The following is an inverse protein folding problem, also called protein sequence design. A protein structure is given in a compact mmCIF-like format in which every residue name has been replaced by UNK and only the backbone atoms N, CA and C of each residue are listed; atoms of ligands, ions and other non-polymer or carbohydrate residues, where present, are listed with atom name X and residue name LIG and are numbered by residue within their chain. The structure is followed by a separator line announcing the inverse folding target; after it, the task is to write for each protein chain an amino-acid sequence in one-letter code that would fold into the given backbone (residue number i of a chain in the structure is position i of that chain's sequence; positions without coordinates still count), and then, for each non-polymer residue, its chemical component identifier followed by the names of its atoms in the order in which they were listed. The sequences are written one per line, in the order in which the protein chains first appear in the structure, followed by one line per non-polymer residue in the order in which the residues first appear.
data_IF_212686253763
#
_entry.id   IF_212686253763
#
_cell.length_a   1.000
_cell.length_b   1.000
_cell.length_c   1.000
_cell.angle_alpha   90.00
_cell.angle_beta   90.00
_cell.angle_gamma   90.00
#
_symmetry.space_group_name_H-M   'P 1'
#
loop_
_entity.id
_entity.type
_entity.pdbx_description
1 polymer ?
#
# COMPACT_ATOMS: atom_id res chain seq x y z
N UNK A 1 -11.81 -6.05 6.32
CA UNK A 1 -10.39 -6.76 6.35
C UNK A 1 -10.81 -7.75 7.13
N UNK A 2 -11.34 -7.54 8.28
CA UNK A 2 -10.91 -8.58 9.74
C UNK A 2 -11.98 -9.76 8.94
N UNK A 3 -13.18 -9.53 8.60
CA UNK A 3 -14.08 -10.30 7.87
C UNK A 3 -14.00 -11.19 6.71
N UNK A 4 -12.87 -10.62 5.73
CA UNK A 4 -12.14 -11.65 4.89
C UNK A 4 -10.95 -12.74 5.28
N UNK A 5 -10.41 -11.99 6.38
CA UNK A 5 -8.80 -12.78 6.58
C UNK A 5 -9.66 -14.37 7.93
N UNK A 6 -10.37 -14.06 8.28
CA UNK A 6 -11.09 -14.87 9.44
C UNK A 6 -11.15 -16.38 8.68
N UNK A 7 -11.57 -16.35 7.41
CA UNK A 7 -11.16 -18.06 6.77
C UNK A 7 -10.54 -18.77 6.53
N UNK A 8 -8.96 -18.07 6.72
CA UNK A 8 -7.53 -18.42 6.74
C UNK A 8 -6.98 -18.05 8.04
N UNK A 9 -7.60 -18.37 9.46
CA UNK A 9 -7.14 -18.44 10.69
C UNK A 9 -6.14 -17.51 10.98
N UNK A 10 -6.29 -16.18 10.28
CA UNK A 10 -5.97 -15.00 10.89
C UNK A 10 -6.70 -14.62 11.82
N UNK A 11 -6.31 -14.40 13.10
CA UNK A 11 -6.99 -13.17 13.80
C UNK A 11 -5.95 -11.57 13.86
N UNK A 12 -6.73 -10.64 14.19
CA UNK A 12 -6.67 -9.63 14.17
C UNK A 12 -6.35 -9.21 15.62
N UNK A 13 -4.85 -9.51 15.76
CA UNK A 13 -4.71 -8.71 17.40
C UNK A 13 -4.83 -7.64 17.75
N UNK A 14 -4.55 -6.27 16.97
CA UNK A 14 -4.24 -4.96 16.83
C UNK A 14 -4.76 -3.95 15.63
N UNK A 15 -5.40 -2.59 16.07
CA UNK A 15 -5.77 -2.09 15.23
C UNK A 15 -5.36 -0.86 15.56
N UNK A 16 -4.86 0.02 14.93
CA UNK A 16 -4.12 1.74 15.33
C UNK A 16 -5.12 2.51 14.19
N UNK A 17 -5.15 3.94 14.52
CA UNK A 17 -5.39 4.82 13.21
C UNK A 17 -4.51 5.70 13.26
N UNK A 18 -4.09 6.34 12.42
CA UNK A 18 -2.80 7.45 13.05
C UNK A 18 -3.89 8.76 11.89
N UNK A 19 -3.48 10.09 12.26
CA UNK A 19 -3.54 11.08 11.04
C UNK A 19 -2.56 11.05 10.47
N UNK A 20 -3.33 12.04 9.13
CA UNK A 20 -1.94 12.04 8.06
C UNK A 20 -0.77 13.32 8.63
N UNK A 21 0.40 12.80 9.29
CA UNK A 21 0.90 12.71 10.03
C UNK A 21 2.29 11.79 9.90
N UNK A 22 3.68 12.68 9.11
CA UNK A 22 4.47 11.33 8.94
C UNK A 22 5.29 10.81 10.40
N UNK A 23 5.42 11.54 11.47
CA UNK A 23 6.24 11.04 12.32
C UNK A 23 5.12 9.84 13.03
N UNK A 24 3.93 10.48 13.17
CA UNK A 24 2.86 9.50 13.95
C UNK A 24 2.41 8.16 13.46
N UNK A 25 2.95 8.26 11.87
CA UNK A 25 3.02 6.75 11.25
C UNK A 25 3.94 5.84 11.36
N UNK A 26 5.25 6.58 11.22
CA UNK A 26 6.33 6.09 11.24
C UNK A 26 6.58 5.24 12.83
N UNK A 27 6.17 6.20 13.86
CA UNK A 27 6.63 5.66 15.29
C UNK A 27 5.42 4.67 15.52
N UNK A 28 4.23 4.82 15.21
CA UNK A 28 3.26 3.37 15.16
C UNK A 28 3.65 2.54 14.62
N UNK A 29 3.38 2.45 13.39
CA UNK A 29 4.41 1.51 12.39
C UNK A 29 5.70 0.72 12.97
N UNK A 30 6.64 1.72 13.22
CA UNK A 30 8.06 1.12 14.23
C UNK A 30 7.70 -0.10 15.36
N UNK A 31 6.32 0.84 16.05
CA UNK A 31 6.16 -0.04 17.68
C UNK A 31 5.40 -1.23 17.49
N UNK A 32 4.77 -1.11 16.22
CA UNK A 32 4.15 -2.37 15.94
C UNK A 32 5.09 -3.58 15.26
N UNK A 33 6.06 -3.34 14.45
CA UNK A 33 7.11 -4.20 13.50
C UNK A 33 7.75 -4.67 14.92
N UNK A 34 7.97 -3.78 16.20
CA UNK A 34 8.82 -4.36 16.92
C UNK A 34 8.26 -5.46 17.66
N UNK A 35 7.09 -6.06 17.41
CA UNK A 35 5.95 -7.22 18.46
C UNK A 35 6.53 -8.75 17.38
N UNK A 36 6.93 -8.33 16.03
CA UNK A 36 7.23 -9.40 15.44
C UNK A 36 5.40 -10.23 15.11
N UNK A 37 4.66 -9.24 14.62
CA UNK A 37 3.42 -10.02 14.15
C UNK A 37 4.01 -10.66 12.38
N UNK A 38 3.22 -11.80 12.35
CA UNK A 38 3.30 -12.41 11.11
C UNK A 38 2.84 -11.11 9.98
N UNK A 39 1.91 -10.92 10.20
CA UNK A 39 1.49 -9.64 9.06
C UNK A 39 1.18 -8.61 9.76
N UNK A 40 1.64 -7.13 8.70
CA UNK A 40 1.37 -5.79 9.00
C UNK A 40 0.06 -5.47 7.80
N UNK A 41 -0.98 -5.02 8.05
CA UNK A 41 -1.67 -4.20 6.85
C UNK A 41 -1.90 -2.73 7.18
N UNK A 42 -1.23 -1.98 6.48
CA UNK A 42 -1.64 -0.64 6.06
C UNK A 42 -2.36 0.15 5.29
N UNK A 43 -3.60 1.00 5.54
CA UNK A 43 -4.42 1.15 4.51
C UNK A 43 -4.78 3.11 4.70
N UNK A 44 -4.57 3.19 2.89
CA UNK A 44 -4.57 4.54 3.27
C UNK A 44 -3.54 5.39 3.10
N UNK A 45 -3.63 7.09 2.33
CA UNK A 45 -2.66 7.68 2.15
C UNK A 45 -1.75 7.27 1.15
N UNK A 46 -2.38 6.78 -0.09
CA UNK A 46 -1.61 6.40 -1.58
C UNK A 46 -1.95 6.97 -1.98
N UNK A 47 -2.74 7.60 -2.38
CA UNK A 47 -4.04 8.49 -3.63
C UNK A 47 -3.15 9.97 -4.07
N UNK A 48 -3.22 10.48 -4.97
CA UNK A 48 -2.71 11.19 -5.52
C UNK A 48 -2.46 12.61 -4.90
N UNK A 49 -3.28 12.95 -4.15
CA UNK A 49 -3.05 14.39 -3.51
C UNK A 49 -2.17 14.52 -2.43
N UNK A 50 -1.91 15.72 -1.96
CA UNK A 50 -0.88 15.91 -1.34
C UNK A 50 -0.64 15.65 0.32
N UNK A 51 -1.73 15.39 0.57
CA UNK A 51 -2.13 14.38 2.09
C UNK A 51 -1.43 12.94 1.98
N UNK A 52 -1.20 12.49 0.71
CA UNK A 52 -0.99 11.21 0.61
C UNK A 52 0.37 10.60 0.97
N UNK A 53 0.86 11.01 2.39
CA UNK A 53 2.21 10.69 2.68
C UNK A 53 2.74 9.64 3.37
N UNK A 54 1.89 8.51 3.23
CA UNK A 54 1.93 7.41 3.87
C UNK A 54 3.43 6.43 2.64
N UNK A 55 3.49 6.96 1.99
CA UNK A 55 4.89 6.04 0.83
C UNK A 55 6.02 7.12 1.26
N UNK A 56 5.88 8.25 1.77
CA UNK A 56 7.17 8.90 2.24
C UNK A 56 7.41 8.43 3.76
N UNK A 57 6.39 8.42 4.64
CA UNK A 57 6.38 7.62 5.54
C UNK A 57 7.14 6.31 6.29
N UNK A 58 6.78 5.66 4.94
CA UNK A 58 7.88 4.38 4.69
C UNK A 58 8.67 4.65 4.40
N UNK A 59 9.01 5.33 3.31
CA UNK A 59 10.44 5.49 2.66
C UNK A 59 11.27 5.89 3.66
N UNK A 60 11.03 6.65 4.76
CA UNK A 60 12.12 7.18 6.15
C UNK A 60 12.22 6.19 6.54
N UNK A 61 10.70 4.91 7.62
CA UNK A 61 11.43 3.78 7.98
C UNK A 61 11.68 3.09 7.66
N UNK A 62 11.56 2.93 6.44
CA UNK A 62 12.74 1.10 5.66
C UNK A 62 13.76 1.51 5.15
N UNK A 63 13.79 3.01 5.47
CA UNK A 63 15.68 3.48 4.70
C UNK A 63 15.60 2.84 3.48
N UNK A 64 14.59 3.53 2.47
CA UNK A 64 14.50 3.07 1.03
C UNK A 64 14.30 4.50 0.09
N UNK A 65 14.41 4.17 -0.93
CA UNK A 65 14.33 5.44 -2.18
C UNK A 65 12.23 5.25 -3.11
N UNK A 66 12.44 6.62 -3.21
CA UNK A 66 11.22 6.69 -3.83
C UNK A 66 11.54 6.64 -5.68
N UNK A 67 11.57 5.67 -6.59
CA UNK A 67 11.87 5.58 -7.57
C UNK A 67 10.38 5.41 -8.35
N UNK A 68 10.48 6.58 -9.59
CA UNK A 68 9.00 6.36 -10.83
C UNK A 68 9.45 5.22 -11.52
N UNK A 69 8.21 4.20 -11.47
CA UNK A 69 8.48 3.44 -12.29
C UNK A 69 7.72 4.23 -13.99
N UNK A 70 8.12 3.92 -14.92
CA UNK A 70 8.06 4.62 -16.22
C UNK A 70 6.94 3.41 -16.76
N UNK A 71 7.46 2.07 -16.68
CA UNK A 71 6.03 1.32 -17.31
C UNK A 71 4.67 1.53 -16.58
N UNK A 72 4.77 1.50 -15.30
CA UNK A 72 3.66 1.50 -14.24
C UNK A 72 2.87 2.94 -15.14
N UNK A 73 3.75 3.83 -14.77
CA UNK A 73 3.08 5.47 -15.30
C UNK A 73 2.57 5.25 -16.51
N UNK A 74 3.05 4.73 -17.91
CA UNK A 74 2.64 4.49 -19.26
C UNK A 74 1.44 3.56 -19.62
N UNK A 75 1.36 2.93 -18.52
CA UNK A 75 0.36 1.55 -18.28
C UNK A 75 -0.94 2.32 -17.75
N UNK A 76 -0.66 3.21 -16.67
CA UNK A 76 -1.47 3.80 -16.00
C UNK A 76 -2.37 5.37 -16.81
N UNK A 77 -1.47 6.17 -17.83
CA UNK A 77 -1.35 7.07 -18.69
C UNK A 77 -3.06 6.25 -19.25
N UNK A 78 -2.39 5.40 -20.45
CA UNK A 78 -3.44 4.95 -21.44
C UNK A 78 -4.72 4.55 -20.55
N UNK A 79 -4.60 4.01 -19.26
CA UNK A 79 -5.79 3.40 -18.57
C UNK A 79 -6.86 4.66 -18.98
N UNK A 80 -6.52 5.76 -17.97
CA UNK A 80 -6.77 7.03 -17.42
C UNK A 80 -7.54 7.74 -18.95
N UNK A 81 -6.40 8.03 -19.79
CA UNK A 81 -6.82 8.65 -20.81
C UNK A 81 -8.04 7.94 -21.48
N UNK A 82 -8.15 6.72 -21.35
CA UNK A 82 -9.59 6.32 -22.21
C UNK A 82 -10.86 6.33 -21.14
N UNK A 83 -10.46 6.99 -20.31
CA UNK A 83 -11.36 7.60 -19.46
C UNK A 83 -11.81 9.13 -19.24
N UNK A 84 -10.62 9.96 -19.41
CA UNK A 84 -10.48 11.81 -18.93
C UNK A 84 -10.40 12.15 -20.62
N UNK A 85 -9.92 11.98 -21.40
CA UNK A 85 -9.20 12.36 -22.75
C UNK A 85 -7.71 12.91 -22.35
N UNK A 86 -7.20 13.12 -21.31
CA UNK A 86 -5.76 13.39 -20.70
C UNK A 86 -6.23 12.70 -19.48
N UNK A 87 -5.04 12.23 -18.96
CA UNK A 87 -4.87 11.96 -17.25
C UNK A 87 -4.56 13.11 -16.41
N UNK A 88 -5.53 13.49 -15.32
CA UNK A 88 -4.37 14.13 -14.55
C UNK A 88 -2.93 13.98 -13.98
N UNK A 89 -2.75 15.24 -14.12
CA UNK A 89 -0.98 14.96 -13.47
C UNK A 89 -0.53 14.79 -12.15
N UNK A 90 -1.43 15.15 -11.00
CA UNK A 90 -1.33 14.65 -9.75
C UNK A 90 -1.39 12.94 -9.92
N UNK A 91 -1.89 12.28 -10.85
CA UNK A 91 -2.11 10.70 -10.87
C UNK A 91 -0.26 10.30 -11.54
N UNK A 92 0.37 11.25 -11.84
CA UNK A 92 1.61 10.68 -12.18
C UNK A 92 2.41 10.33 -10.74
N UNK A 93 2.07 10.61 -9.75
CA UNK A 93 2.71 10.24 -8.00
C UNK A 93 2.45 8.84 -8.33
N UNK A 94 1.24 8.43 -8.70
CA UNK A 94 0.46 7.15 -8.39
C UNK A 94 1.96 5.87 -9.08
N UNK A 95 2.65 6.21 -10.16
CA UNK A 95 3.89 5.37 -10.60
C UNK A 95 4.97 5.79 -9.86
N UNK A 96 5.57 6.66 -8.85
CA UNK A 96 6.46 6.74 -7.29
C UNK A 96 6.21 5.52 -6.46
N UNK A 97 7.07 4.58 -6.64
CA UNK A 97 6.83 3.42 -5.67
C UNK A 97 8.31 3.15 -4.96
N UNK A 98 8.10 2.40 -4.21
CA UNK A 98 9.61 2.09 -2.92
C UNK A 98 10.58 1.47 -3.34
N UNK A 99 11.53 1.60 -3.80
CA UNK A 99 12.39 0.57 -4.82
C UNK A 99 12.56 -0.76 -4.16
N UNK A 100 12.43 -0.74 -2.99
CA UNK A 100 12.53 -2.42 -2.16
C UNK A 100 11.37 -2.73 -2.50
N UNK A 101 10.49 -2.10 -2.82
CA UNK A 101 8.99 -3.02 -2.29
C UNK A 101 8.81 -4.57 -3.58
N UNK A 102 7.58 -4.93 -3.09
CA UNK A 102 7.01 -5.99 -4.41
C UNK A 102 5.95 -5.13 -4.39
N UNK A 103 5.58 -4.40 -5.94
CA UNK A 103 4.21 -4.30 -6.40
C UNK A 103 3.04 -5.16 -6.35
N UNK A 104 1.84 -4.93 -5.42
CA UNK A 104 0.51 -5.38 -5.65
C UNK A 104 -0.62 -4.83 -6.74
N UNK A 105 -1.06 -5.30 -7.81
CA UNK A 105 -1.84 -4.84 -8.82
C UNK A 105 -2.90 -4.34 -8.06
N UNK A 106 -3.53 -3.56 -8.55
CA UNK A 106 -4.79 -2.87 -8.10
C UNK A 106 -5.45 -2.48 -9.52
N UNK A 107 -6.15 -3.67 -9.52
CA UNK A 107 -6.87 -3.40 -11.12
C UNK A 107 -8.12 -2.33 -10.98
N UNK A 108 -8.73 -1.65 -9.85
CA UNK A 108 -9.99 -1.13 -9.87
C UNK A 108 -9.78 0.43 -9.46
N UNK A 109 -8.25 0.48 -9.24
CA UNK A 109 -7.82 1.76 -8.68
C UNK A 109 -6.32 2.31 -9.44
N UNK A 110 -5.42 3.72 -9.38
CA UNK A 110 -4.49 3.83 -9.62
C UNK A 110 -3.49 3.44 -8.30
N UNK A 111 -3.53 3.42 -7.44
CA UNK A 111 -2.49 3.53 -6.90
C UNK A 111 -1.78 2.02 -6.32
N UNK A 112 -1.26 1.55 -6.66
CA UNK A 112 -0.22 0.17 -6.55
C UNK A 112 -0.46 -0.42 -4.86
N UNK A 113 -0.45 -1.69 -4.65
CA UNK A 113 0.26 -1.68 -3.39
C UNK A 113 1.55 -1.96 -3.18
N UNK A 114 2.04 -2.05 -2.00
CA UNK A 114 3.52 -2.34 -1.52
C UNK A 114 3.70 -3.61 -0.88
N UNK A 115 4.30 -4.35 -0.89
CA UNK A 115 4.90 -5.63 -0.05
C UNK A 115 6.42 -5.44 0.43
N UNK A 116 6.91 -5.53 1.38
CA UNK A 116 7.85 -6.08 2.26
C UNK A 116 7.70 -7.44 3.15
N UNK A 117 8.92 -7.79 3.18
CA UNK A 117 8.90 -8.68 4.16
C UNK A 117 10.25 -8.08 5.34
N UNK A 118 9.63 -7.27 6.24
CA UNK A 118 10.45 -6.82 7.49
C UNK A 118 10.97 -7.28 8.32
N UNK A 119 12.18 -8.06 8.70
CA UNK A 119 12.08 -8.82 10.56
C UNK A 119 11.31 -9.93 10.47
N UNK A 120 11.21 -10.14 9.18
CA UNK A 120 9.57 -11.34 9.33
C UNK A 120 8.65 -11.11 9.24
N UNK A 121 8.17 -10.13 9.54
CA UNK A 121 6.99 -9.54 9.10
C UNK A 121 6.16 -8.94 7.28
N UNK A 122 5.23 -9.87 6.87
CA UNK A 122 4.66 -9.24 5.84
C UNK A 122 4.18 -8.22 6.22
N UNK A 123 4.30 -6.87 5.53
CA UNK A 123 4.16 -5.22 5.68
C UNK A 123 3.19 -5.11 4.20
N UNK A 124 2.07 -5.00 4.08
CA UNK A 124 1.49 -4.58 3.25
C UNK A 124 0.93 -3.13 3.27
N UNK A 125 1.49 -2.19 2.35
CA UNK A 125 0.88 -0.74 2.33
C UNK A 125 -0.06 -1.08 1.19
N UNK A 126 -1.34 -0.57 1.27
CA UNK A 126 -2.47 -0.31 0.29
C UNK A 126 -3.30 0.76 0.63
N UNK A 127 -4.27 1.11 -0.65
CA UNK A 127 -5.11 2.45 -0.71
C UNK A 127 -6.20 1.96 0.27
N UNK A 128 -6.85 3.45 0.79
CA UNK A 128 -7.48 3.27 1.75
C UNK A 128 -8.73 3.12 0.73
N UNK A 129 -9.31 2.79 -0.22
CA UNK A 129 -10.82 2.58 -0.93
C UNK A 129 -11.31 1.23 -0.45
N UNK A 130 -12.23 1.02 0.24
CA UNK A 130 -12.42 -0.36 0.74
C UNK A 130 -12.83 -0.91 -0.59
N UNK A 131 -12.92 -1.10 -1.33
CA UNK A 131 -13.30 -1.73 -2.51
C UNK A 131 -12.24 -2.34 -2.97
N UNK A 132 -11.23 -1.33 -3.55
CA UNK A 132 -10.37 -1.52 -3.97
C UNK A 132 -8.86 -2.45 -3.30
N UNK A 133 -8.91 -2.11 -1.88
CA UNK A 133 -8.12 -2.35 -0.54
C UNK A 133 -8.82 -4.07 -0.80
N UNK A 134 -9.81 -4.35 -0.44
CA UNK A 134 -10.29 -5.75 -0.25
C UNK A 134 -10.37 -6.50 -1.90
N UNK A 135 -10.67 -6.35 -3.02
CA UNK A 135 -10.06 -7.27 -4.15
C UNK A 135 -8.14 -7.09 -3.58
N UNK A 136 -7.37 -6.51 -4.13
CA UNK A 136 -6.02 -6.72 -3.47
C UNK A 136 -5.60 -7.51 -2.75
N UNK A 137 -6.34 -7.49 -0.95
CA UNK A 137 -5.97 -8.87 -0.26
C UNK A 137 -6.80 -10.47 -0.79
N UNK A 138 -7.68 -9.86 -1.74
CA UNK A 138 -8.17 -11.44 -2.23
C UNK A 138 -7.65 -11.94 -3.17
N UNK A 139 -7.51 -11.29 -4.17
CA UNK A 139 -6.70 -11.78 -5.39
C UNK A 139 -5.35 -11.90 -5.54
N UNK A 140 -4.55 -10.63 -4.93
CA UNK A 140 -3.12 -11.38 -4.56
C UNK A 140 -2.53 -11.07 -3.49
N UNK A 141 -3.04 -10.59 -1.97
CA UNK A 141 -2.23 -10.73 -0.82
C UNK A 141 -2.47 -12.21 -0.39
N UNK A 142 -3.82 -12.88 -0.57
CA UNK A 142 -3.95 -13.81 0.03
C UNK A 142 -3.18 -15.46 -0.29
N UNK A 143 -3.36 -15.46 -1.76
CA UNK A 143 -3.02 -16.59 -2.79
C UNK A 143 -1.53 -16.62 -2.67
N UNK A 144 -1.12 -15.28 -2.68
CA UNK A 144 0.63 -15.73 -2.19
C UNK A 144 1.55 -15.63 -1.45
N UNK A 145 1.09 -14.54 0.28
CA UNK A 145 1.41 -14.84 1.34
C UNK A 145 1.03 -14.99 2.44
N UNK A 146 -0.11 -15.44 1.86
CA UNK A 146 -1.00 -16.57 3.03
C UNK A 146 -1.59 -17.95 2.64
N UNK A 147 -1.01 -18.76 3.65
CA UNK A 147 -1.34 -20.58 3.42
C UNK A 147 -2.48 -20.82 4.35
#
# INVERSE_FOLDING_TARGET
MGSTLLPYDITIQKKITVGDDINSIIQESQNILSYHYDFLFVTGGLGPTHDDITKEAFRQLLDDELIFDESYYLQLKERLEKRFKVMPESNRSQAMLLKKAETIPNDDGSALGMHFLHQGTHLFIMPGVPGEMKKMVERYIIPNYIK
#
